data_IF_934129359416
#
_entry.id   IF_934129359416
#
_cell.length_a   1.000
_cell.length_b   1.000
_cell.length_c   1.000
_cell.angle_alpha   90.00
_cell.angle_beta   90.00
_cell.angle_gamma   90.00
#
_symmetry.space_group_name_H-M   'P 1'
#
loop_
_entity.id
_entity.type
_entity.pdbx_description
1 polymer ?
#
# COMPACT_ATOMS: atom_id res chain seq x y z
N UNK A 1 -23.90 -22.19 14.73
CA UNK A 1 -22.74 -21.96 13.84
C UNK A 1 -23.02 -20.80 12.71
N UNK A 2 -21.86 -19.91 12.69
CA UNK A 2 -22.68 -18.80 11.67
C UNK A 2 -22.03 -18.74 10.31
N UNK A 3 -23.62 -18.49 9.48
CA UNK A 3 -22.80 -18.89 8.14
C UNK A 3 -22.42 -17.77 7.49
N UNK A 4 -21.02 -17.86 7.30
CA UNK A 4 -19.86 -17.22 6.78
C UNK A 4 -20.43 -16.84 5.11
N UNK A 5 -20.39 -15.33 5.12
CA UNK A 5 -20.80 -14.49 3.58
C UNK A 5 -19.90 -15.16 2.42
N UNK A 6 -20.15 -15.49 1.14
CA UNK A 6 -19.49 -15.80 0.52
C UNK A 6 -18.54 -14.40 -0.27
N UNK A 7 -17.54 -14.68 -0.70
CA UNK A 7 -17.00 -13.56 -1.33
C UNK A 7 -17.33 -13.12 -2.63
N UNK A 8 -17.48 -11.87 -3.20
CA UNK A 8 -18.12 -11.26 -4.07
C UNK A 8 -16.90 -11.92 -4.84
N UNK A 9 -16.97 -12.29 -6.38
CA UNK A 9 -16.23 -12.64 -7.56
C UNK A 9 -17.03 -12.34 -8.81
N UNK A 10 -15.82 -11.81 -9.30
CA UNK A 10 -16.34 -10.61 -10.95
C UNK A 10 -15.15 -11.00 -12.05
N UNK A 11 -15.41 -10.80 -13.02
CA UNK A 11 -14.51 -10.67 -14.39
C UNK A 11 -13.48 -9.64 -13.94
N UNK A 12 -12.59 -9.83 -15.27
CA UNK A 12 -11.62 -8.81 -15.25
C UNK A 12 -11.92 -7.54 -15.92
N UNK A 13 -13.09 -7.21 -16.68
CA UNK A 13 -13.65 -6.80 -17.22
C UNK A 13 -14.41 -5.48 -16.72
N UNK A 14 -14.37 -5.75 -15.00
CA UNK A 14 -15.16 -4.39 -14.20
C UNK A 14 -14.59 -3.30 -14.24
N UNK A 15 -15.05 -2.48 -13.98
CA UNK A 15 -14.54 -1.18 -13.83
C UNK A 15 -13.65 -1.14 -12.41
N UNK A 16 -12.64 -0.25 -11.74
CA UNK A 16 -12.02 0.42 -10.75
C UNK A 16 -13.15 0.63 -9.53
N UNK A 17 -14.29 1.47 -9.71
CA UNK A 17 -15.05 1.37 -9.22
C UNK A 17 -15.88 0.91 -8.83
N UNK A 18 -16.36 -0.15 -9.70
CA UNK A 18 -17.06 -1.54 -9.05
C UNK A 18 -16.02 -2.11 -8.11
N UNK A 19 -14.91 -2.69 -8.70
CA UNK A 19 -13.99 -3.34 -7.63
C UNK A 19 -13.97 -2.51 -6.22
N UNK A 20 -13.81 -1.31 -6.24
CA UNK A 20 -13.76 -0.32 -5.03
C UNK A 20 -15.13 -0.25 -4.32
N UNK A 21 -16.05 -0.30 -4.83
CA UNK A 21 -17.37 -0.53 -4.30
C UNK A 21 -17.48 -1.82 -3.56
N UNK A 22 -17.07 -3.01 -4.04
CA UNK A 22 -17.38 -4.67 -3.42
C UNK A 22 -16.35 -4.47 -2.61
N UNK A 23 -15.12 -3.84 -2.92
CA UNK A 23 -14.08 -4.04 -1.74
C UNK A 23 -14.67 -3.26 -0.57
N UNK A 24 -15.37 -1.97 -0.28
CA UNK A 24 -15.48 -1.23 0.76
C UNK A 24 -16.71 -1.72 1.44
N UNK A 25 -17.90 -2.42 0.94
CA UNK A 25 -18.87 -3.09 1.51
C UNK A 25 -18.52 -4.70 2.03
N UNK A 26 -18.06 -5.30 1.11
CA UNK A 26 -17.64 -6.80 1.45
C UNK A 26 -16.03 -7.32 2.11
N UNK A 27 -15.52 -6.30 1.97
CA UNK A 27 -13.95 -6.26 2.69
C UNK A 27 -13.11 -6.96 1.68
N UNK A 28 -13.40 -7.96 0.79
CA UNK A 28 -12.81 -8.99 0.17
C UNK A 28 -13.40 -8.74 -1.61
N UNK A 29 -12.71 -9.34 -2.49
CA UNK A 29 -12.83 -9.45 -3.86
C UNK A 29 -11.79 -10.42 -4.59
N UNK A 30 -12.58 -11.31 -5.46
CA UNK A 30 -12.40 -12.27 -5.93
C UNK A 30 -12.25 -11.55 -7.99
N UNK A 31 -10.91 -11.47 -8.62
CA UNK A 31 -11.45 -11.06 -9.73
C UNK A 31 -10.99 -12.16 -10.50
N UNK A 32 -11.55 -12.52 -11.83
CA UNK A 32 -11.57 -13.68 -12.34
C UNK A 32 -10.69 -13.26 -13.68
N UNK A 33 -9.20 -13.94 -13.95
CA UNK A 33 -9.11 -14.02 -15.14
C UNK A 33 -8.47 -12.70 -15.24
N UNK A 34 -8.12 -12.25 -14.46
CA UNK A 34 -7.07 -11.05 -13.87
C UNK A 34 -5.91 -10.79 -14.91
N UNK A 35 -5.39 -12.25 -14.98
CA UNK A 35 -4.02 -12.06 -15.83
C UNK A 35 -4.43 -13.45 -16.52
N UNK A 36 -3.51 -13.54 -17.96
CA UNK A 36 -3.69 -14.83 -18.82
C UNK A 36 -2.63 -15.66 -17.95
N UNK A 37 -3.15 -17.03 -18.62
CA UNK A 37 -2.28 -18.17 -18.26
C UNK A 37 -0.88 -18.28 -18.63
N UNK A 38 -0.28 -17.53 -19.49
CA UNK A 38 0.98 -17.00 -20.26
C UNK A 38 1.59 -16.46 -19.31
N UNK A 39 1.07 -15.65 -18.46
CA UNK A 39 1.59 -14.63 -17.58
C UNK A 39 2.05 -15.10 -16.40
N UNK A 40 0.89 -16.09 -16.02
CA UNK A 40 1.48 -16.69 -14.77
C UNK A 40 2.55 -18.23 -15.29
N UNK A 41 2.66 -18.46 -15.99
CA UNK A 41 3.15 -19.73 -16.01
C UNK A 41 4.68 -19.32 -16.22
N UNK A 42 5.16 -18.18 -17.20
CA UNK A 42 6.11 -17.33 -16.69
C UNK A 42 6.36 -16.83 -15.56
N UNK A 43 5.29 -15.97 -14.61
CA UNK A 43 5.54 -15.50 -13.49
C UNK A 43 6.25 -16.99 -12.57
N UNK A 44 5.43 -18.37 -12.72
CA UNK A 44 5.68 -19.48 -11.74
C UNK A 44 7.18 -19.92 -12.37
N UNK A 45 7.42 -19.83 -13.46
CA UNK A 45 8.71 -20.70 -14.07
C UNK A 45 10.08 -19.37 -13.48
N UNK A 46 9.71 -18.31 -13.59
CA UNK A 46 10.70 -17.31 -13.01
C UNK A 46 11.02 -17.55 -11.51
N UNK A 47 9.85 -17.75 -10.67
CA UNK A 47 9.86 -18.15 -9.24
C UNK A 47 10.57 -19.32 -8.71
N UNK A 48 10.34 -20.17 -9.68
CA UNK A 48 10.62 -21.93 -9.46
C UNK A 48 11.88 -22.14 -8.46
N UNK A 49 13.39 -21.65 -9.39
CA UNK A 49 14.48 -21.37 -8.72
C UNK A 49 14.44 -21.01 -7.19
N UNK A 50 13.90 -20.44 -7.00
CA UNK A 50 13.80 -19.76 -5.37
C UNK A 50 12.73 -20.21 -4.34
N UNK A 51 11.94 -20.89 -4.97
CA UNK A 51 10.76 -21.61 -4.29
C UNK A 51 11.44 -22.85 -4.00
N UNK A 52 12.01 -23.90 -5.02
CA UNK A 52 13.20 -25.31 -5.01
C UNK A 52 13.94 -25.14 -3.79
N UNK A 53 14.90 -23.93 -4.22
CA UNK A 53 16.08 -23.40 -3.06
C UNK A 53 15.54 -23.39 -1.97
N UNK A 54 14.29 -23.14 -1.20
CA UNK A 54 14.04 -22.68 -0.03
C UNK A 54 13.06 -23.80 0.54
N UNK A 55 13.68 -24.45 1.89
CA UNK A 55 12.95 -24.96 2.74
C UNK A 55 11.97 -24.70 2.78
N UNK A 56 10.53 -25.39 3.34
CA UNK A 56 9.52 -25.06 3.71
C UNK A 56 9.41 -24.88 5.40
N UNK A 57 9.03 -23.88 5.40
CA UNK A 57 9.09 -23.35 7.11
C UNK A 57 8.90 -21.73 6.99
N UNK A 58 8.43 -20.93 8.02
CA UNK A 58 9.17 -19.69 8.32
C UNK A 58 10.66 -19.83 8.19
N UNK A 59 11.68 -19.13 7.63
CA UNK A 59 12.95 -18.81 7.69
C UNK A 59 13.11 -18.60 8.80
N UNK A 60 12.45 -18.48 10.10
CA UNK A 60 12.47 -17.66 11.65
C UNK A 60 12.75 -19.10 12.73
N UNK A 61 13.47 -18.89 13.20
CA UNK A 61 13.88 -20.07 14.38
C UNK A 61 12.85 -19.69 15.79
N UNK A 62 12.20 -18.52 15.73
CA UNK A 62 11.26 -18.66 16.84
C UNK A 62 10.18 -19.19 17.06
N UNK A 63 9.68 -19.75 17.84
CA UNK A 63 8.53 -20.23 18.48
C UNK A 63 7.17 -19.50 18.14
N UNK A 64 6.99 -18.14 18.67
CA UNK A 64 5.85 -17.18 18.28
C UNK A 64 6.37 -16.98 16.63
N UNK A 65 7.00 -16.81 16.16
CA UNK A 65 6.22 -16.88 14.33
C UNK A 65 6.14 -18.55 13.67
N UNK A 66 6.61 -19.38 14.50
CA UNK A 66 6.40 -20.59 13.83
C UNK A 66 5.01 -21.20 14.34
N UNK A 67 4.22 -20.67 15.45
CA UNK A 67 2.59 -20.59 15.68
C UNK A 67 2.20 -19.75 14.70
N UNK A 68 2.20 -18.39 14.10
CA UNK A 68 1.18 -17.76 13.33
C UNK A 68 1.54 -18.25 11.92
N UNK A 69 3.13 -18.31 11.79
CA UNK A 69 3.09 -18.43 10.14
C UNK A 69 3.26 -20.36 9.29
N UNK A 70 3.11 -21.12 10.32
CA UNK A 70 3.13 -22.67 10.21
C UNK A 70 4.92 -23.15 9.85
N UNK A 71 5.04 -24.41 9.59
CA UNK A 71 5.90 -24.92 9.30
C UNK A 71 5.86 -25.26 7.51
N UNK A 72 4.92 -25.19 7.27
CA UNK A 72 4.56 -26.20 6.00
C UNK A 72 4.65 -25.08 4.55
N UNK A 73 4.78 -23.87 4.77
CA UNK A 73 4.59 -22.59 3.42
C UNK A 73 6.07 -22.58 3.27
N UNK A 74 6.21 -22.48 2.14
CA UNK A 74 7.67 -21.79 1.44
C UNK A 74 7.13 -20.50 1.32
N UNK A 75 7.82 -19.27 1.75
CA UNK A 75 7.44 -18.12 1.35
C UNK A 75 8.82 -16.59 1.07
N UNK A 76 9.23 -16.60 -0.19
CA UNK A 76 9.81 -15.75 -0.75
C UNK A 76 9.61 -14.41 -0.69
N UNK A 77 10.68 -13.15 -0.35
CA UNK A 77 10.26 -11.96 -0.45
C UNK A 77 10.71 -11.09 -1.62
N UNK A 78 10.77 -9.83 -2.03
CA UNK A 78 11.43 -9.30 -3.11
C UNK A 78 11.26 -9.35 -4.15
N UNK A 79 10.06 -10.09 -5.31
CA UNK A 79 9.51 -10.50 -6.03
C UNK A 79 10.05 -9.89 -7.24
N UNK A 80 10.05 -8.35 -7.15
CA UNK A 80 10.34 -7.45 -8.27
C UNK A 80 12.09 -7.98 -8.82
N UNK A 81 12.20 -8.14 -7.99
CA UNK A 81 14.18 -8.27 -7.96
C UNK A 81 14.33 -9.50 -8.51
N UNK A 82 13.48 -10.20 -8.46
CA UNK A 82 13.88 -12.09 -8.92
C UNK A 82 12.70 -12.28 -10.02
N UNK A 83 11.89 -11.27 -10.35
CA UNK A 83 10.85 -12.04 -11.82
C UNK A 83 10.55 -10.38 -12.37
N UNK A 84 10.78 -10.32 -13.47
CA UNK A 84 10.28 -8.98 -14.84
C UNK A 84 8.91 -9.11 -14.56
N UNK A 85 8.46 -10.39 -15.01
CA UNK A 85 7.31 -10.60 -14.98
C UNK A 85 5.94 -10.04 -13.53
N UNK A 86 6.95 -10.24 -12.50
CA UNK A 86 6.77 -9.49 -11.45
C UNK A 86 6.18 -7.86 -11.69
N UNK A 87 7.06 -7.31 -12.63
CA UNK A 87 6.58 -6.18 -12.69
C UNK A 87 5.63 -5.54 -13.38
N UNK A 88 5.30 -6.37 -14.43
CA UNK A 88 3.77 -6.80 -15.16
C UNK A 88 2.97 -7.01 -14.36
N UNK A 89 2.49 -8.02 -13.25
CA UNK A 89 1.57 -7.79 -12.40
C UNK A 89 1.55 -6.73 -11.03
N UNK A 90 2.64 -6.18 -10.72
CA UNK A 90 2.47 -4.89 -10.27
C UNK A 90 1.79 -3.69 -10.58
N UNK A 91 2.31 -3.67 -11.65
CA UNK A 91 1.84 -2.26 -12.87
C UNK A 91 0.23 -2.68 -13.47
N UNK A 92 -0.10 -3.54 -12.72
CA UNK A 92 -1.70 -4.31 -14.29
C UNK A 92 -2.55 -2.52 -13.34
N UNK A 93 -3.23 -2.41 -14.89
CA UNK A 93 -4.18 -1.01 -14.41
C UNK A 93 -5.03 -0.98 -13.78
N UNK A 94 -5.67 -1.92 -13.37
CA UNK A 94 -6.36 -2.26 -12.77
C UNK A 94 -6.27 -1.97 -11.17
N UNK A 95 -5.15 -2.78 -10.91
CA UNK A 95 -4.87 -2.91 -9.88
C UNK A 95 -3.82 -1.50 -9.07
N UNK A 96 -3.54 -0.50 -9.70
CA UNK A 96 -3.37 0.90 -9.81
C UNK A 96 -4.53 1.52 -9.64
N UNK A 97 -5.32 1.62 -10.24
CA UNK A 97 -6.52 2.25 -10.25
C UNK A 97 -7.16 1.73 -9.05
N UNK A 98 -7.75 0.83 -8.42
CA UNK A 98 -7.99 0.15 -7.06
C UNK A 98 -7.37 0.88 -6.27
N UNK A 99 -5.68 0.65 -6.14
CA UNK A 99 -5.29 0.97 -5.00
C UNK A 99 -5.05 2.79 -4.87
N UNK A 100 -5.05 3.40 -6.20
CA UNK A 100 -5.28 5.17 -6.00
C UNK A 100 -6.68 5.15 -5.52
N UNK A 101 -7.80 4.69 -6.13
CA UNK A 101 -9.53 5.20 -5.66
C UNK A 101 -9.31 4.49 -3.83
N UNK A 102 -8.47 3.95 -3.42
CA UNK A 102 -8.22 3.42 -1.81
C UNK A 102 -7.96 4.73 -0.78
N UNK A 103 -6.66 5.23 -1.89
CA UNK A 103 -5.49 6.05 -1.14
C UNK A 103 -6.65 7.54 -1.02
N UNK A 104 -7.38 7.91 -2.09
CA UNK A 104 -8.30 8.82 -2.09
C UNK A 104 -9.08 9.06 -0.95
N UNK A 105 -9.59 8.03 -0.13
CA UNK A 105 -10.50 7.97 0.69
C UNK A 105 -9.62 8.32 2.20
N UNK A 106 -8.29 7.77 2.05
CA UNK A 106 -7.34 7.92 3.25
C UNK A 106 -6.96 9.14 3.26
N UNK A 107 -6.86 10.31 2.18
CA UNK A 107 -6.69 11.42 2.12
C UNK A 107 -7.48 12.60 2.68
N UNK A 108 -8.66 12.34 2.71
CA UNK A 108 -9.61 12.70 3.37
C UNK A 108 -9.56 12.99 4.68
N UNK A 109 -9.02 12.04 5.33
CA UNK A 109 -8.86 12.24 6.97
C UNK A 109 -7.61 13.00 7.26
N UNK A 110 -6.47 13.42 6.30
CA UNK A 110 -5.61 13.90 6.58
C UNK A 110 -5.48 15.56 7.20
N UNK A 111 -6.73 16.30 6.98
CA UNK A 111 -6.97 17.73 7.36
C UNK A 111 -7.11 17.75 8.76
N UNK A 112 -8.39 16.94 9.32
CA UNK A 112 -8.86 16.77 10.76
C UNK A 112 -7.31 16.14 11.53
N UNK A 113 -6.55 15.56 11.43
CA UNK A 113 -4.34 15.52 11.60
C UNK A 113 -4.10 16.71 11.58
N UNK A 114 -4.17 17.59 11.01
CA UNK A 114 -3.41 19.13 10.79
C UNK A 114 -4.30 19.64 11.75
N UNK A 115 -5.57 19.82 11.53
CA UNK A 115 -6.17 20.70 12.47
C UNK A 115 -6.15 20.61 14.30
N UNK A 116 -6.16 19.02 14.88
CA UNK A 116 -5.47 18.77 15.77
C UNK A 116 -4.59 19.18 16.18
N UNK A 117 -3.54 19.50 15.53
CA UNK A 117 -2.06 19.72 15.71
C UNK A 117 -1.90 21.07 16.50
N UNK A 118 -3.09 21.80 15.54
CA UNK A 118 -3.04 23.60 15.86
C UNK A 118 -4.18 23.38 17.23
N UNK A 119 -5.02 22.70 17.17
CA UNK A 119 -5.50 22.70 18.27
C UNK A 119 -4.80 22.58 19.71
N UNK A 120 -4.08 21.61 19.48
CA UNK A 120 -3.19 21.22 20.35
C UNK A 120 -2.02 22.28 20.92
N UNK A 121 -1.60 22.47 20.20
CA UNK A 121 -0.46 24.17 20.00
C UNK A 121 -1.49 24.82 20.67
N UNK A 122 -2.06 25.37 20.46
CA UNK A 122 -3.13 26.40 20.72
C UNK A 122 -3.62 26.49 22.18
N UNK A 123 -4.13 24.64 22.77
CA UNK A 123 -4.85 24.34 24.01
C UNK A 123 -3.08 24.38 24.80
N UNK A 124 -2.47 23.95 24.20
CA UNK A 124 -0.90 24.64 25.06
C UNK A 124 -0.29 25.90 25.58
N UNK A 125 -1.28 26.52 24.69
CA UNK A 125 -0.34 28.33 24.45
C UNK A 125 -1.44 28.54 26.06
N UNK A 126 -2.83 28.67 25.79
CA UNK A 126 -3.71 29.54 26.72
C UNK A 126 -3.66 29.13 28.45
N UNK A 127 -3.45 28.15 28.33
CA UNK A 127 -3.71 27.59 29.83
C UNK A 127 -2.59 27.76 30.75
N UNK A 128 -1.12 27.40 29.35
CA UNK A 128 -0.01 26.90 30.37
C UNK A 128 1.17 27.89 30.28
N UNK A 129 0.79 29.17 29.14
CA UNK A 129 1.43 30.23 28.89
C UNK A 129 3.30 29.74 28.26
N UNK A 130 3.18 28.11 27.93
CA UNK A 130 4.69 27.87 26.69
C UNK A 130 4.42 28.77 25.63
N UNK A 131 5.93 29.74 25.83
CA UNK A 131 5.91 30.27 24.34
C UNK A 131 6.25 29.50 23.27
N UNK A 132 6.58 29.22 22.45
CA UNK A 132 7.05 28.79 20.72
C UNK A 132 8.53 29.32 21.27
N UNK A 133 9.65 28.32 21.38
CA UNK A 133 11.02 29.29 21.35
C UNK A 133 11.08 29.40 19.68
N UNK A 134 12.21 30.57 19.88
CA UNK A 134 12.37 31.13 18.44
C UNK A 134 12.60 29.70 17.69
N UNK A 135 13.78 28.81 18.29
CA UNK A 135 14.05 27.79 17.16
C UNK A 135 12.69 26.69 17.25
N UNK A 136 11.84 26.37 17.41
CA UNK A 136 10.81 25.65 17.02
C UNK A 136 10.00 26.27 16.07
N UNK A 137 10.10 27.82 16.21
CA UNK A 137 9.23 28.42 15.00
C UNK A 137 10.49 28.58 13.71
N UNK A 138 11.71 28.49 13.85
CA UNK A 138 12.57 28.46 12.58
C UNK A 138 12.57 26.83 12.37
N UNK A 139 11.74 25.97 13.40
CA UNK A 139 12.06 23.78 12.30
C UNK A 139 10.89 24.15 11.68
N UNK A 140 9.47 24.44 12.33
CA UNK A 140 9.04 24.86 11.33
C UNK A 140 8.75 24.86 10.06
N UNK A 141 9.24 26.43 9.95
CA UNK A 141 9.69 26.90 8.86
C UNK A 141 10.38 25.92 7.67
N UNK A 142 10.98 25.76 8.71
CA UNK A 142 12.21 24.91 7.34
C UNK A 142 11.29 23.46 7.22
N UNK A 143 10.66 23.15 7.92
CA UNK A 143 9.37 21.52 7.53
C UNK A 143 8.96 22.16 6.40
N UNK A 144 7.92 23.07 6.89
CA UNK A 144 6.97 23.99 5.72
C UNK A 144 8.08 24.05 4.42
N UNK A 145 9.04 24.71 4.61
CA UNK A 145 9.74 25.38 3.37
C UNK A 145 10.11 24.35 2.64
N UNK A 146 11.00 23.15 2.96
CA UNK A 146 11.90 22.35 2.42
C UNK A 146 10.55 21.17 1.66
N UNK A 147 9.09 21.08 2.22
CA UNK A 147 8.24 20.12 1.74
C UNK A 147 7.61 20.84 0.47
N UNK A 148 7.40 22.58 0.36
CA UNK A 148 7.05 23.49 -0.46
C UNK A 148 7.85 23.34 -2.05
N UNK A 149 9.41 23.61 -1.20
CA UNK A 149 10.44 23.40 -2.15
C UNK A 149 10.25 21.74 -2.77
N UNK A 150 10.46 20.66 -2.35
CA UNK A 150 9.95 19.52 -3.09
C UNK A 150 9.05 19.27 -3.89
N UNK A 151 7.44 20.12 -3.77
CA UNK A 151 6.62 19.96 -4.51
C UNK A 151 6.82 21.06 -5.39
N UNK A 152 7.50 22.10 -5.59
CA UNK A 152 7.82 22.95 -6.68
C UNK A 152 8.69 22.33 -7.65
N UNK A 153 9.54 21.45 -6.98
CA UNK A 153 10.44 20.34 -7.96
C UNK A 153 10.04 19.57 -8.86
N UNK A 154 9.50 20.11 -10.00
CA UNK A 154 8.78 19.26 -11.14
C UNK A 154 10.25 18.45 -11.50
N UNK A 155 9.74 17.32 -10.45
CA UNK A 155 10.64 15.85 -11.01
C UNK A 155 10.16 14.97 -12.36
N UNK A 156 11.01 15.17 -13.63
CA UNK A 156 10.92 14.46 -14.44
C UNK A 156 10.72 12.85 -14.17
N UNK A 157 10.98 12.29 -13.15
CA UNK A 157 10.67 10.73 -12.66
C UNK A 157 9.56 10.21 -12.38
N UNK A 158 8.49 11.48 -12.28
CA UNK A 158 6.79 10.69 -12.18
C UNK A 158 6.16 11.29 -13.67
N UNK A 159 6.70 11.66 -14.60
CA UNK A 159 5.91 12.16 -15.85
C UNK A 159 5.78 10.64 -16.68
N UNK A 160 6.54 9.77 -16.08
CA UNK A 160 6.00 8.51 -17.04
C UNK A 160 4.46 8.02 -16.37
N UNK A 161 4.30 8.04 -15.39
CA UNK A 161 3.01 7.72 -15.11
C UNK A 161 1.67 9.02 -15.15
N UNK A 162 2.05 9.88 -16.05
CA UNK A 162 0.61 10.84 -16.21
C UNK A 162 0.51 10.83 -17.75
N UNK A 163 1.34 10.28 -18.70
CA UNK A 163 1.53 10.15 -20.12
C UNK A 163 0.91 8.76 -20.68
N UNK A 164 -0.41 8.93 -21.15
CA UNK A 164 -1.26 7.16 -21.65
C UNK A 164 -1.97 6.70 -21.55
#
# INVERSE_FOLDING_TARGET
MQTLKPVTTLSADISPEQALEVTERDGAIIIKNLFSREVLDRFLAELKPYTDARAAGSGYSDAAALVTLGQKPCRITGLAARSVTAGEVITHPLILAWAKGRRTATTVLTPYTYISIIWATLFGYAPWGETLSIVAIADIALIIGSSIAVAMRKNPQFAFVQGR
#
